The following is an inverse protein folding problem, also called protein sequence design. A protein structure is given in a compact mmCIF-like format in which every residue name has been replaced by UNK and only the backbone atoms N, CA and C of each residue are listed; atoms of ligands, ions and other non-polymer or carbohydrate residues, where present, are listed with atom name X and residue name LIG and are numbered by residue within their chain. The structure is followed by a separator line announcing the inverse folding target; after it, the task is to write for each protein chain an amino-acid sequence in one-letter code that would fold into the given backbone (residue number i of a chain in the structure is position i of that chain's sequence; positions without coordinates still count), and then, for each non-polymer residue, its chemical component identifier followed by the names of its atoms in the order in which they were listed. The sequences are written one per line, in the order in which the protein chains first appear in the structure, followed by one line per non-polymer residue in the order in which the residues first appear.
data_IF_399733610191
#
_entry.id   IF_399733610191
#
_cell.length_a   1.000
_cell.length_b   1.000
_cell.length_c   1.000
_cell.angle_alpha   90.00
_cell.angle_beta   90.00
_cell.angle_gamma   90.00
#
_symmetry.space_group_name_H-M   'P 1'
#
loop_
_entity.id
_entity.type
_entity.pdbx_description
1 polymer ?
#
# COMPACT_ATOMS: atom_id res chain seq x y z
N UNK A 1 12.12 12.08 -44.76
CA UNK A 1 11.97 11.01 -43.65
C UNK A 1 10.69 10.63 -42.85
N UNK A 2 10.64 9.56 -42.30
CA UNK A 2 9.94 9.77 -40.73
C UNK A 2 10.33 9.74 -40.01
N UNK A 3 10.17 10.49 -39.10
CA UNK A 3 10.97 10.50 -37.28
C UNK A 3 11.11 9.11 -37.12
N UNK A 4 12.21 8.47 -37.23
CA UNK A 4 12.44 7.25 -36.00
C UNK A 4 11.55 7.45 -35.03
N UNK A 5 10.62 6.84 -34.84
CA UNK A 5 9.99 6.20 -33.11
C UNK A 5 10.99 5.55 -32.52
N UNK A 6 11.54 6.33 -31.89
CA UNK A 6 12.53 5.58 -30.36
C UNK A 6 11.75 4.44 -29.79
N UNK A 7 12.64 3.41 -30.69
CA UNK A 7 12.31 1.88 -30.16
C UNK A 7 12.50 1.53 -28.68
N UNK A 8 11.17 1.33 -28.25
CA UNK A 8 11.23 0.86 -26.76
C UNK A 8 12.35 -0.20 -26.69
N UNK A 9 13.18 -0.54 -25.74
CA UNK A 9 13.81 -1.66 -25.80
C UNK A 9 13.47 -2.66 -25.42
N UNK A 10 13.52 -2.89 -26.63
CA UNK A 10 12.70 -4.79 -26.74
C UNK A 10 13.83 -6.17 -26.20
N UNK A 11 14.81 -5.45 -26.49
CA UNK A 11 15.99 -6.98 -25.65
C UNK A 11 15.90 -6.69 -24.23
N UNK A 12 14.79 -6.10 -23.62
CA UNK A 12 14.68 -5.82 -22.19
C UNK A 12 13.12 -6.75 -21.70
N UNK A 13 12.64 -7.10 -23.03
CA UNK A 13 11.43 -8.25 -22.53
C UNK A 13 11.44 -9.31 -22.05
N UNK A 14 12.82 -9.95 -21.97
CA UNK A 14 12.86 -11.33 -21.11
C UNK A 14 13.39 -11.06 -19.98
N UNK A 15 13.47 -9.81 -19.16
CA UNK A 15 14.04 -9.94 -17.72
C UNK A 15 12.66 -9.15 -17.05
N UNK A 16 12.02 -10.54 -16.38
CA UNK A 16 11.13 -10.66 -15.11
C UNK A 16 11.43 -9.18 -14.32
N UNK A 17 10.22 -8.82 -14.19
CA UNK A 17 10.17 -7.59 -12.98
C UNK A 17 10.64 -8.29 -11.72
N UNK A 18 11.33 -7.16 -10.81
CA UNK A 18 11.87 -7.93 -9.50
C UNK A 18 10.79 -7.71 -8.64
N UNK A 19 11.12 -8.44 -7.67
CA UNK A 19 9.81 -8.53 -6.60
C UNK A 19 9.53 -7.44 -6.03
N UNK A 20 10.98 -6.20 -5.68
CA UNK A 20 10.35 -4.74 -5.59
C UNK A 20 9.93 -4.18 -6.85
N UNK A 21 10.29 -4.59 -7.83
CA UNK A 21 9.32 -3.94 -8.99
C UNK A 21 7.78 -4.08 -8.79
N UNK A 22 7.47 -5.51 -8.62
CA UNK A 22 6.13 -5.71 -8.80
C UNK A 22 4.95 -5.38 -7.44
N UNK A 23 5.72 -5.19 -6.51
CA UNK A 23 5.41 -4.34 -5.45
C UNK A 23 4.96 -2.84 -5.36
N UNK A 24 6.18 -2.45 -5.87
CA UNK A 24 6.06 -0.93 -5.89
C UNK A 24 4.90 -0.61 -6.94
N UNK A 25 4.90 -1.47 -7.81
CA UNK A 25 3.76 -1.25 -9.59
C UNK A 25 2.35 -1.33 -8.24
N UNK A 26 2.47 -2.68 -7.16
CA UNK A 26 0.50 -2.66 -6.94
C UNK A 26 0.39 -1.46 -6.10
N UNK A 27 1.30 -1.11 -5.15
CA UNK A 27 1.24 0.33 -4.43
C UNK A 27 0.86 1.46 -5.41
N UNK A 28 1.38 1.44 -6.40
CA UNK A 28 1.22 2.36 -7.04
C UNK A 28 -0.56 2.38 -8.11
N UNK A 29 -1.18 1.16 -7.90
CA UNK A 29 -2.35 1.32 -7.99
C UNK A 29 -3.31 0.95 -7.02
N UNK A 30 -2.83 0.50 -6.16
CA UNK A 30 -3.56 1.42 -4.65
C UNK A 30 -3.75 2.39 -4.45
N UNK A 31 -2.52 3.19 -4.48
CA UNK A 31 -2.60 4.64 -4.38
C UNK A 31 -3.37 5.32 -5.52
N UNK A 32 -3.34 5.29 -6.79
CA UNK A 32 -4.66 5.28 -7.40
C UNK A 32 -5.88 5.23 -7.28
N UNK A 33 -6.43 3.88 -7.31
CA UNK A 33 -7.86 3.45 -6.90
C UNK A 33 -7.97 4.17 -5.39
N UNK A 34 -7.35 4.89 -4.38
CA UNK A 34 -7.58 5.27 -3.38
C UNK A 34 -7.68 6.78 -3.93
N UNK A 35 -6.90 7.41 -4.26
CA UNK A 35 -7.45 8.84 -4.53
C UNK A 35 -8.38 9.11 -5.64
N UNK A 36 -8.85 8.32 -6.57
CA UNK A 36 -9.87 8.10 -6.68
C UNK A 36 -11.38 8.13 -5.89
N UNK A 37 -11.16 7.19 -5.44
CA UNK A 37 -11.93 7.30 -3.82
C UNK A 37 -12.01 8.52 -2.82
N UNK A 38 -11.37 9.44 -3.28
CA UNK A 38 -10.79 10.89 -2.30
C UNK A 38 -9.68 11.00 -1.76
N UNK A 39 -9.39 9.76 -1.39
CA UNK A 39 -8.19 10.26 -0.46
C UNK A 39 -6.93 10.72 -0.80
N UNK A 40 -6.57 11.18 0.23
CA UNK A 40 -5.49 12.19 0.21
C UNK A 40 -3.98 11.20 0.65
N UNK A 41 -2.87 11.21 -0.64
CA UNK A 41 -1.68 10.66 -0.19
C UNK A 41 -0.79 11.75 1.09
N UNK A 42 -0.89 11.28 2.25
CA UNK A 42 0.25 11.66 3.19
C UNK A 42 1.60 11.24 3.24
N UNK A 43 1.77 10.29 2.89
CA UNK A 43 3.45 9.49 2.64
C UNK A 43 3.15 7.95 2.46
N UNK A 44 4.13 7.96 1.13
CA UNK A 44 4.29 6.40 0.96
C UNK A 44 5.76 6.15 1.77
N UNK A 45 5.56 4.58 1.81
CA UNK A 45 6.72 3.74 2.32
C UNK A 45 7.29 4.30 3.59
N UNK A 46 6.71 4.55 5.04
CA UNK A 46 6.91 5.07 5.99
C UNK A 46 7.71 3.69 6.85
N UNK A 47 8.97 4.27 7.39
CA UNK A 47 9.78 3.29 8.35
C UNK A 47 10.15 3.90 9.15
N UNK A 48 9.75 2.91 10.74
CA UNK A 48 10.39 3.58 11.90
C UNK A 48 12.14 3.32 11.86
N UNK A 49 12.66 4.19 12.04
CA UNK A 49 14.01 4.30 12.44
C UNK A 49 14.43 2.78 13.11
N UNK A 50 15.34 2.15 12.94
CA UNK A 50 16.41 0.95 13.85
C UNK A 50 15.90 -0.51 13.41
N UNK A 51 16.45 -1.26 14.24
CA UNK A 51 16.11 -2.68 13.73
C UNK A 51 14.80 -2.81 14.88
N UNK A 52 13.88 -3.98 14.40
CA UNK A 52 13.07 -4.57 14.68
C UNK A 52 11.49 -3.29 14.65
N UNK A 53 11.85 -2.34 13.40
CA UNK A 53 10.81 -1.41 13.47
C UNK A 53 9.34 -1.76 12.15
N UNK A 54 8.50 -0.98 12.37
CA UNK A 54 7.57 -1.48 11.21
C UNK A 54 7.80 -0.56 9.70
N UNK A 55 6.66 -0.96 8.89
CA UNK A 55 6.96 -0.16 7.67
C UNK A 55 4.92 0.17 7.19
N UNK A 56 4.81 0.95 6.78
CA UNK A 56 3.45 1.16 6.32
C UNK A 56 3.57 1.44 4.68
N UNK A 57 3.17 0.77 3.61
CA UNK A 57 2.97 1.21 2.19
C UNK A 57 2.21 2.45 2.31
N UNK A 58 1.22 2.59 2.54
CA UNK A 58 1.01 3.80 2.02
C UNK A 58 0.09 4.76 3.92
N UNK A 59 0.43 5.81 3.91
CA UNK A 59 -0.04 6.44 4.44
C UNK A 59 -1.06 7.45 3.96
N UNK A 60 -2.37 7.57 4.29
CA UNK A 60 -3.33 8.45 3.19
C UNK A 60 -4.94 8.76 4.59
N UNK A 61 -5.18 10.28 4.00
CA UNK A 61 -5.99 10.61 4.76
C UNK A 61 -7.41 10.75 4.03
N UNK A 62 -9.08 10.49 4.65
CA UNK A 62 -10.65 10.91 4.11
C UNK A 62 -10.53 11.51 4.27
N UNK A 63 -11.37 11.90 3.12
CA UNK A 63 -12.61 12.87 3.30
C UNK A 63 -12.86 13.71 4.76
N UNK A 64 -12.76 13.02 5.23
CA UNK A 64 -13.38 13.37 6.58
C UNK A 64 -12.45 13.40 7.57
N UNK A 65 -11.18 13.36 7.12
CA UNK A 65 -9.71 13.44 8.34
C UNK A 65 -9.52 12.31 8.73
N UNK A 66 -9.72 11.36 8.24
CA UNK A 66 -9.34 9.71 9.31
C UNK A 66 -8.16 9.41 8.66
N UNK A 67 -6.94 9.38 9.51
CA UNK A 67 -5.88 9.20 8.75
C UNK A 67 -5.43 7.24 8.47
N UNK A 68 -5.59 6.96 7.83
CA UNK A 68 -5.65 5.46 7.02
C UNK A 68 -3.89 5.23 6.65
N UNK A 69 -3.72 4.02 7.61
CA UNK A 69 -2.56 3.30 7.12
C UNK A 69 -2.74 2.10 6.29
N UNK A 70 -2.37 1.91 5.70
CA UNK A 70 -2.44 0.83 4.19
C UNK A 70 -1.51 0.29 3.91
N UNK A 71 -1.98 -1.47 4.06
CA UNK A 71 -1.09 -2.23 3.41
C UNK A 71 -1.63 -2.68 2.51
N UNK A 72 -0.57 -3.11 1.16
CA UNK A 72 -1.08 -3.41 -0.03
C UNK A 72 -0.04 -4.13 0.00
N UNK A 73 -1.41 -5.57 -0.51
CA UNK A 73 -1.02 -6.58 -0.59
C UNK A 73 -1.01 -7.25 -1.89
N UNK A 74 0.04 -8.31 -3.05
CA UNK A 74 0.03 -8.38 -4.17
C UNK A 74 -0.70 -9.95 -3.92
N UNK A 75 -1.50 -10.27 -5.04
CA UNK A 75 -2.05 -11.52 -5.26
C UNK A 75 -1.53 -12.42 -6.48
N UNK A 76 -1.79 -13.25 -6.42
CA UNK A 76 -1.35 -13.75 -7.87
C UNK A 76 -2.53 -14.89 -8.82
N UNK A 77 -3.54 -14.47 -7.98
CA UNK A 77 -4.51 -15.09 -8.11
C UNK A 77 -5.89 -14.17 -8.24
N UNK A 78 -6.75 -14.24 -9.01
CA UNK A 78 -8.36 -13.19 -8.79
C UNK A 78 -8.65 -13.08 -7.43
N UNK A 79 -8.94 -14.06 -6.77
CA UNK A 79 -9.64 -14.57 -5.99
C UNK A 79 -9.08 -13.83 -4.64
N UNK A 80 -10.11 -13.29 -3.95
CA UNK A 80 -9.93 -12.40 -3.00
C UNK A 80 -10.67 -13.34 -1.91
N UNK A 81 -9.96 -13.25 -0.33
CA UNK A 81 -10.34 -14.04 0.31
C UNK A 81 -9.78 -13.89 1.73
N UNK A 82 -10.80 -12.98 2.80
CA UNK A 82 -10.27 -12.86 4.15
C UNK A 82 -8.90 -12.04 4.26
N UNK A 83 -9.49 -11.09 3.76
CA UNK A 83 -8.49 -9.78 3.46
C UNK A 83 -7.72 -8.93 4.75
N UNK A 84 -8.24 -9.20 6.26
CA UNK A 84 -7.54 -8.98 7.45
C UNK A 84 -6.95 -10.46 7.60
N UNK A 85 -7.41 -11.35 7.35
CA UNK A 85 -6.66 -13.00 7.41
C UNK A 85 -5.36 -13.00 6.59
N UNK A 86 -5.46 -12.26 5.55
CA UNK A 86 -3.99 -12.69 4.62
C UNK A 86 -2.76 -11.47 5.70
N UNK A 87 -3.24 -10.91 6.21
CA UNK A 87 -2.16 -9.85 7.02
C UNK A 87 -1.96 -10.87 8.26
N UNK A 88 -0.93 -11.24 8.50
CA UNK A 88 -0.22 -12.22 9.41
C UNK A 88 -0.60 -11.21 11.19
N UNK A 89 -0.90 -11.95 11.66
CA UNK A 89 -0.77 -11.30 13.65
C UNK A 89 0.66 -10.50 13.69
N UNK A 90 1.92 -11.15 13.29
CA UNK A 90 3.05 -10.45 13.57
C UNK A 90 3.18 -9.03 12.49
N UNK A 91 2.46 -9.49 11.56
CA UNK A 91 2.51 -8.13 10.44
C UNK A 91 1.72 -7.32 11.21
N UNK A 92 0.69 -7.07 11.46
CA UNK A 92 -0.28 -6.64 11.93
C UNK A 92 0.73 -5.75 13.04
N UNK A 93 1.25 -6.38 14.02
CA UNK A 93 1.76 -5.57 15.13
C UNK A 93 2.88 -4.95 14.71
N UNK A 94 3.15 -4.87 13.77
CA UNK A 94 4.37 -4.28 12.74
C UNK A 94 3.80 -3.01 12.70
N UNK A 95 2.70 -3.25 11.68
CA UNK A 95 2.01 -1.91 11.55
C UNK A 95 1.61 -0.82 12.18
N UNK A 96 0.99 -1.64 13.50
CA UNK A 96 0.42 -0.86 14.75
C UNK A 96 1.70 0.13 15.52
N UNK A 97 2.61 -1.00 15.16
CA UNK A 97 4.10 0.08 15.72
C UNK A 97 4.49 0.93 14.72
N UNK A 98 4.35 0.63 13.55
CA UNK A 98 4.73 1.62 13.06
C UNK A 98 4.24 2.76 12.92
N UNK A 99 2.34 2.34 13.01
CA UNK A 99 1.87 3.69 12.64
C UNK A 99 1.50 4.41 14.24
N UNK A 100 1.85 3.93 15.73
CA UNK A 100 2.28 4.65 17.15
C UNK A 100 3.10 5.46 16.57
N UNK A 101 4.35 4.62 16.13
CA UNK A 101 5.45 5.93 16.50
C UNK A 101 5.58 7.11 15.04
N UNK A 102 4.67 6.86 13.86
CA UNK A 102 4.44 7.78 13.39
C UNK A 102 3.24 9.07 13.84
N UNK A 103 2.51 8.21 14.66
CA UNK A 103 1.10 9.17 15.33
C UNK A 103 2.08 10.12 16.64
N UNK A 104 3.48 9.72 17.14
CA UNK A 104 4.24 10.85 18.26
C UNK A 104 4.56 11.78 17.55
N UNK A 105 4.48 12.46 16.21
CA UNK A 105 4.64 13.42 15.77
C UNK A 105 3.63 14.55 15.42
N UNK A 106 2.54 14.22 15.75
CA UNK A 106 1.30 14.99 15.63
C UNK A 106 0.70 15.27 17.14
N UNK A 107 0.58 16.37 16.73
CA UNK A 107 0.27 17.33 18.22
C UNK A 107 -1.17 17.03 18.36
N UNK A 108 -2.15 16.23 17.75
CA UNK A 108 -3.56 16.40 17.95
C UNK A 108 -4.11 15.06 17.33
N UNK A 109 -4.67 14.07 18.22
CA UNK A 109 -4.49 12.63 17.29
C UNK A 109 -6.53 12.11 16.51
N UNK A 110 -5.90 12.20 15.43
CA UNK A 110 -6.74 12.06 14.39
C UNK A 110 -7.76 11.08 14.86
N UNK A 111 -8.73 10.53 14.31
CA UNK A 111 -9.35 9.18 13.83
C UNK A 111 -8.62 8.59 13.10
N UNK A 112 -8.18 6.91 13.48
CA UNK A 112 -7.40 6.26 13.21
C UNK A 112 -7.94 4.89 12.15
N UNK A 113 -7.66 4.11 11.13
CA UNK A 113 -8.22 2.96 10.89
C UNK A 113 -6.68 1.94 10.20
N UNK A 114 -7.12 0.99 10.21
CA UNK A 114 -6.05 0.07 9.02
C UNK A 114 -6.98 -0.61 8.18
N UNK A 115 -6.40 -0.27 7.33
CA UNK A 115 -6.80 -0.69 5.90
C UNK A 115 -5.95 -1.29 4.84
N UNK A 116 -6.63 -2.85 4.13
CA UNK A 116 -6.14 -3.87 3.54
C UNK A 116 -6.61 -3.33 2.21
N UNK A 117 -5.46 -3.41 1.28
CA UNK A 117 -6.03 -3.16 -0.15
C UNK A 117 -4.82 -4.41 -1.25
N UNK A 118 -5.94 -5.26 -1.60
CA UNK A 118 -5.35 -6.68 -2.41
C UNK A 118 -5.29 -5.99 -3.58
N UNK A 119 -4.17 -6.37 -4.62
CA UNK A 119 -4.03 -6.24 -5.86
C UNK A 119 -3.65 -7.70 -6.24
N UNK A 120 -4.68 -7.75 -7.23
CA UNK A 120 -4.36 -9.14 -7.80
C UNK A 120 -4.17 -8.70 -9.34
N UNK A 121 -4.11 -10.06 -10.03
CA UNK A 121 -3.80 -9.72 -11.99
C UNK A 121 -4.76 -9.18 -12.51
N UNK A 122 -4.06 -8.06 -13.35
CA UNK A 122 -4.99 -7.31 -14.86
C UNK A 122 -5.91 -6.17 -13.92
N UNK A 123 -4.81 -5.60 -12.53
CA UNK A 123 -5.06 -4.88 -12.41
C UNK A 123 -6.57 -4.72 -11.30
N UNK A 124 -6.89 -6.19 -11.06
CA UNK A 124 -8.20 -6.44 -9.74
C UNK A 124 -7.88 -5.64 -8.52
N UNK A 125 -8.36 -5.37 -7.93
CA UNK A 125 -8.20 -4.91 -6.69
C UNK A 125 -9.34 -4.96 -5.36
N UNK A 126 -8.77 -5.76 -4.00
CA UNK A 126 -10.18 -5.73 -3.17
C UNK A 126 -9.61 -4.59 -1.81
N UNK A 127 -10.69 -3.75 -1.81
CA UNK A 127 -10.24 -2.78 -0.66
C UNK A 127 -11.17 -2.78 0.37
N UNK A 128 -10.52 -3.38 1.76
CA UNK A 128 -11.02 -3.73 3.04
C UNK A 128 -11.19 -3.01 3.80
N UNK A 129 -11.45 -1.94 4.12
CA UNK A 129 -11.80 -1.04 5.31
C UNK A 129 -11.63 -1.28 6.59
N UNK A 130 -10.93 -1.08 7.89
CA UNK A 130 -10.88 -1.46 8.77
C UNK A 130 -10.44 -2.24 8.65
N UNK A 131 -9.45 -3.25 8.08
CA UNK A 131 -9.48 -4.82 8.56
C UNK A 131 -8.88 -5.25 9.63
N UNK A 132 -8.25 -4.92 10.59
CA UNK A 132 -7.90 -5.06 12.00
C UNK A 132 -8.07 -3.32 12.41
N UNK A 133 -7.96 -3.88 14.01
CA UNK A 133 -8.47 -2.71 15.45
C UNK A 133 -6.36 -2.36 15.53
N UNK A 134 -6.07 -1.13 16.23
CA UNK A 134 -4.93 -0.74 16.70
C UNK A 134 -4.80 -1.15 17.90
N UNK A 135 -5.55 -1.80 18.20
CA UNK A 135 -5.49 -2.25 19.62
C UNK A 135 -5.95 -1.75 20.79
#
# INVERSE_FOLDING_TARGET
MPPTTPRLPTGTSNTKPTTKALGQQAEDWALAHLQQAGMQLVQRNYRTPGRGGGEIDLIVRDPQGTLVFVEVRRRNTRQFGGGAASVTWAKQKRLIFAARFYLKRLTHLPACRFDVVEVGPEQTLNWLQGAFEGG
#
